data_IF_424872790408
#
_entry.id   IF_424872790408
#
_cell.length_a   1.000
_cell.length_b   1.000
_cell.length_c   1.000
_cell.angle_alpha   90.00
_cell.angle_beta   90.00
_cell.angle_gamma   90.00
#
_symmetry.space_group_name_H-M   'P 1'
#
loop_
_entity.id
_entity.type
_entity.pdbx_description
1 polymer ?
#
# COMPACT_ATOMS: atom_id res chain seq x y z
N UNK A 1 9.90 4.00 -4.30
CA UNK A 1 8.70 3.44 -3.86
C UNK A 1 8.24 2.39 -3.66
N UNK A 2 8.05 1.70 -5.01
CA UNK A 2 7.39 0.70 -5.91
C UNK A 2 8.07 -0.69 -5.45
N UNK A 3 9.59 -0.65 -5.56
CA UNK A 3 10.50 -1.43 -5.09
C UNK A 3 11.03 -2.20 -4.32
N UNK A 4 10.29 -1.10 -2.96
CA UNK A 4 9.84 -2.12 -1.79
C UNK A 4 9.00 -2.96 -1.21
N UNK A 5 7.80 -2.92 -2.16
CA UNK A 5 6.51 -3.68 -1.96
C UNK A 5 6.61 -4.91 -3.13
N UNK A 6 7.06 -4.55 -3.88
CA UNK A 6 7.44 -5.53 -5.16
C UNK A 6 8.00 -6.63 -5.20
N UNK A 7 7.43 -7.91 -5.11
CA UNK A 7 7.93 -9.18 -4.65
C UNK A 7 8.22 -9.20 -3.36
N UNK A 8 7.53 -9.01 -2.72
CA UNK A 8 7.07 -8.97 -1.19
C UNK A 8 6.27 -10.41 -0.76
N UNK A 9 6.65 -11.75 0.04
CA UNK A 9 6.12 -12.62 0.71
C UNK A 9 5.67 -13.30 -0.69
N UNK A 10 4.12 -13.77 -0.72
CA UNK A 10 3.55 -14.79 -1.55
C UNK A 10 2.91 -14.26 -2.82
N UNK A 11 2.25 -12.72 -2.30
CA UNK A 11 1.64 -12.39 -2.95
C UNK A 11 1.59 -11.55 -3.26
N UNK A 12 2.77 -10.37 -2.74
CA UNK A 12 3.03 -9.00 -3.02
C UNK A 12 4.03 -9.13 -4.68
N UNK A 13 3.28 -9.36 -6.00
CA UNK A 13 3.98 -9.36 -7.10
C UNK A 13 3.47 -10.06 -8.45
N UNK A 14 3.68 -10.20 -9.36
CA UNK A 14 3.20 -11.01 -10.51
C UNK A 14 3.07 -12.62 -9.73
N UNK A 15 1.61 -12.96 -10.26
CA UNK A 15 1.24 -14.49 -10.02
C UNK A 15 1.43 -15.02 -8.46
N UNK A 16 0.61 -14.08 -7.59
CA UNK A 16 0.26 -14.44 -6.14
C UNK A 16 -0.17 -15.71 -6.00
N UNK A 17 0.26 -16.32 -4.85
CA UNK A 17 -0.24 -17.47 -4.59
C UNK A 17 0.53 -18.44 -3.42
N UNK A 18 -0.22 -18.98 -2.51
CA UNK A 18 0.15 -19.81 -1.36
C UNK A 18 -0.63 -18.53 0.22
N UNK A 19 0.57 -19.48 1.11
CA UNK A 19 0.07 -18.47 2.50
C UNK A 19 0.81 -17.18 2.78
N UNK A 20 -0.08 -16.49 3.36
CA UNK A 20 0.19 -15.45 3.66
C UNK A 20 1.40 -15.00 4.66
N UNK A 21 2.47 -14.41 4.62
CA UNK A 21 3.80 -14.61 5.31
C UNK A 21 3.35 -13.19 5.99
N UNK A 22 2.75 -12.46 6.10
CA UNK A 22 2.36 -11.21 6.60
C UNK A 22 1.74 -10.65 6.65
N UNK A 23 1.06 -9.68 7.39
CA UNK A 23 0.09 -8.63 7.20
C UNK A 23 0.44 -7.74 6.14
N UNK A 24 1.60 -7.10 5.46
CA UNK A 24 2.30 -6.81 4.34
C UNK A 24 1.61 -7.79 3.02
N UNK A 25 1.82 -8.87 3.36
CA UNK A 25 1.16 -9.90 2.15
C UNK A 25 0.16 -9.81 2.27
N UNK A 26 -0.40 -10.19 3.59
CA UNK A 26 -2.32 -9.99 3.15
C UNK A 26 -2.95 -8.81 2.55
N UNK A 27 -1.85 -7.57 2.48
CA UNK A 27 -2.64 -6.66 1.80
C UNK A 27 -2.60 -6.87 0.46
N UNK A 28 -1.67 -7.49 -0.23
CA UNK A 28 -1.90 -7.56 -0.97
C UNK A 28 -2.64 -9.02 -2.10
N UNK A 29 -2.32 -9.72 -0.81
CA UNK A 29 -3.68 -11.09 -1.38
C UNK A 29 -4.67 -10.43 -1.90
N UNK A 30 -5.29 -9.38 -0.33
CA UNK A 30 -6.86 -8.94 -0.76
C UNK A 30 -6.87 -7.81 -2.00
N UNK A 31 -5.60 -6.97 -2.50
CA UNK A 31 -5.33 -6.38 -3.85
C UNK A 31 -5.82 -7.25 -4.81
N UNK A 32 -5.07 -8.68 -5.11
CA UNK A 32 -4.72 -9.18 -6.12
C UNK A 32 -6.17 -9.99 -6.32
N UNK A 33 -6.75 -10.31 -5.21
CA UNK A 33 -8.44 -11.00 -5.35
C UNK A 33 -9.26 -10.05 -5.51
N UNK A 34 -9.21 -8.83 -5.34
CA UNK A 34 -10.06 -7.72 -5.79
C UNK A 34 -9.55 -7.07 -7.32
N UNK A 35 -8.22 -7.24 -7.51
CA UNK A 35 -8.05 -6.84 -9.01
C UNK A 35 -8.97 -8.44 -9.96
N UNK A 36 -8.52 -9.62 -9.25
CA UNK A 36 -9.31 -10.80 -10.03
C UNK A 36 -10.49 -11.10 -9.96
N UNK A 37 -11.58 -9.50 -9.09
CA UNK A 37 -13.11 -9.92 -9.21
C UNK A 37 -13.70 -8.59 -9.72
N UNK A 38 -12.91 -7.91 -10.21
CA UNK A 38 -12.95 -6.26 -11.15
C UNK A 38 -13.29 -7.13 -12.28
N UNK A 39 -14.31 -6.15 -13.37
CA UNK A 39 -15.32 -6.49 -14.75
C UNK A 39 -14.69 -5.94 -15.91
N UNK A 40 -13.16 -6.00 -15.77
CA UNK A 40 -12.20 -5.25 -16.25
C UNK A 40 -11.76 -6.60 -17.38
N UNK A 41 -11.69 -5.90 -18.67
CA UNK A 41 -11.78 -7.01 -19.95
C UNK A 41 -9.90 -6.93 -19.74
N UNK A 42 -9.47 -8.43 -19.78
CA UNK A 42 -8.43 -9.07 -19.90
C UNK A 42 -6.98 -7.83 -20.83
N UNK A 43 -7.68 -7.20 -22.03
CA UNK A 43 -6.83 -5.98 -22.36
C UNK A 43 -6.68 -5.01 -21.28
N UNK A 44 -8.00 -4.28 -21.17
CA UNK A 44 -8.08 -3.86 -19.75
C UNK A 44 -6.43 -4.03 -18.80
N UNK A 45 -6.41 -4.83 -18.09
CA UNK A 45 -5.73 -5.34 -17.58
C UNK A 45 -4.45 -5.48 -17.65
N UNK A 46 -4.11 -5.82 -19.02
CA UNK A 46 -2.60 -6.15 -19.27
C UNK A 46 -2.15 -4.80 -19.54
N UNK A 47 -3.19 -4.00 -20.56
CA UNK A 47 -2.50 -2.87 -20.93
C UNK A 47 -2.19 -1.53 -20.01
N UNK A 48 -2.96 -1.60 -18.76
CA UNK A 48 -3.08 -0.57 -18.16
C UNK A 48 -4.06 0.08 -18.04
N UNK A 49 -4.83 -0.09 -16.58
CA UNK A 49 -6.04 0.96 -16.93
C UNK A 49 -5.74 1.84 -16.23
N UNK A 50 -5.66 3.24 -17.30
CA UNK A 50 -5.83 4.66 -16.98
C UNK A 50 -6.91 4.75 -16.11
N UNK A 51 -6.85 5.50 -14.77
CA UNK A 51 -8.23 6.20 -14.04
C UNK A 51 -7.17 7.36 -13.14
N UNK A 52 -8.21 8.16 -12.53
CA UNK A 52 -7.26 9.28 -12.21
C UNK A 52 -7.75 9.26 -10.59
N UNK A 53 -7.00 10.06 -9.54
CA UNK A 53 -7.15 9.69 -7.93
C UNK A 53 -6.63 11.32 -7.40
N UNK A 54 -6.55 11.70 -6.69
CA UNK A 54 -6.37 12.83 -5.87
C UNK A 54 -5.84 12.45 -4.39
N UNK A 55 -4.94 12.63 -3.62
CA UNK A 55 -4.75 12.80 -2.09
C UNK A 55 -5.19 13.59 -1.41
N UNK A 56 -6.26 13.42 -0.74
CA UNK A 56 -7.43 14.05 -0.06
C UNK A 56 -6.63 14.23 1.46
N UNK A 57 -6.48 15.59 1.48
CA UNK A 57 -5.43 15.81 3.15
C UNK A 57 -6.70 14.77 4.39
N UNK A 58 -6.66 14.35 5.45
CA UNK A 58 -7.84 14.40 6.11
C UNK A 58 -7.93 16.00 7.12
N UNK A 59 -7.64 16.90 6.80
CA UNK A 59 -8.20 18.06 7.01
C UNK A 59 -9.17 18.23 6.51
N UNK A 60 -9.85 17.73 4.88
CA UNK A 60 -10.53 17.87 3.97
C UNK A 60 -11.83 17.23 4.11
N UNK A 61 -11.66 16.14 5.08
CA UNK A 61 -12.78 14.90 5.23
C UNK A 61 -13.56 15.45 6.43
N UNK A 62 -13.22 15.87 7.28
CA UNK A 62 -13.94 16.93 8.46
C UNK A 62 -14.15 18.08 8.37
N UNK A 63 -14.62 18.41 6.92
CA UNK A 63 -15.52 19.90 6.65
C UNK A 63 -16.37 19.97 6.14
N UNK A 64 -17.24 18.35 5.83
CA UNK A 64 -18.34 17.92 5.36
C UNK A 64 -19.45 17.79 6.58
N UNK A 65 -18.92 17.38 7.70
CA UNK A 65 -20.01 17.42 9.18
C UNK A 65 -20.06 18.10 10.40
N UNK A 66 -19.27 19.26 9.95
CA UNK A 66 -19.38 20.64 11.11
C UNK A 66 -19.68 21.83 10.57
N UNK A 67 -20.91 21.56 10.27
CA UNK A 67 -21.88 22.93 9.84
C UNK A 67 -22.11 23.66 11.52
N UNK A 68 -21.50 24.01 12.14
CA UNK A 68 -22.09 25.10 13.29
C UNK A 68 -21.20 25.79 13.79
N UNK A 69 -21.75 27.36 14.00
CA UNK A 69 -21.25 28.46 14.51
C UNK A 69 -19.94 29.20 14.92
N UNK A 70 -19.91 30.26 14.18
CA UNK A 70 -18.86 31.39 14.69
C UNK A 70 -18.75 31.41 16.39
N UNK A 71 -17.17 31.36 16.37
CA UNK A 71 -16.90 32.10 17.67
C UNK A 71 -15.08 32.71 17.47
N UNK A 72 -14.32 33.86 17.33
CA UNK A 72 -13.50 34.27 17.36
C UNK A 72 -12.14 34.04 18.25
N UNK A 73 -11.45 33.82 17.53
CA UNK A 73 -10.17 34.00 18.43
C UNK A 73 -9.11 32.55 19.16
N UNK A 74 -7.11 32.54 18.38
CA UNK A 74 -6.45 32.25 18.75
C UNK A 74 -5.99 31.17 18.09
N UNK A 75 -4.91 31.55 17.58
CA UNK A 75 -3.93 30.55 17.15
C UNK A 75 -3.91 29.52 17.90
N UNK A 76 -3.84 28.82 17.48
CA UNK A 76 -2.71 27.55 17.69
C UNK A 76 -2.03 27.26 16.14
N UNK A 77 -0.74 27.62 16.66
CA UNK A 77 0.17 27.12 15.97
C UNK A 77 0.27 25.71 16.52
N UNK A 78 -0.23 24.77 15.79
CA UNK A 78 -0.40 23.39 16.05
C UNK A 78 1.17 22.61 15.38
N UNK A 79 2.23 22.45 15.98
CA UNK A 79 3.27 22.28 16.23
C UNK A 79 3.00 20.50 16.36
N UNK A 80 2.03 19.70 14.96
CA UNK A 80 2.15 18.19 15.34
C UNK A 80 3.18 17.47 13.90
N UNK A 81 4.80 17.50 14.55
CA UNK A 81 5.35 16.44 13.65
C UNK A 81 4.51 14.90 13.49
N UNK A 82 3.57 14.96 13.00
CA UNK A 82 3.10 13.62 12.04
C UNK A 82 2.83 13.49 10.90
N UNK A 83 3.42 12.68 10.00
CA UNK A 83 3.66 12.79 8.73
C UNK A 83 2.01 11.68 8.76
N UNK A 84 0.93 12.95 8.66
CA UNK A 84 -0.20 12.67 7.88
C UNK A 84 -0.51 12.63 5.95
N UNK A 85 0.12 11.97 5.41
CA UNK A 85 -0.09 11.59 3.93
C UNK A 85 -1.40 11.65 3.81
N UNK A 86 -2.35 12.11 2.83
CA UNK A 86 -3.45 12.30 2.25
C UNK A 86 -3.93 10.67 1.87
N UNK A 87 -5.55 10.56 1.62
CA UNK A 87 -6.04 9.61 1.48
C UNK A 87 -6.22 9.37 -0.16
N UNK A 88 -5.43 8.70 -1.10
CA UNK A 88 -6.27 8.73 -2.29
C UNK A 88 -7.52 8.39 -2.54
N UNK A 89 -8.17 9.94 -3.43
CA UNK A 89 -9.84 9.48 -3.74
C UNK A 89 -9.51 8.94 -4.79
N UNK A 90 -10.22 7.99 -5.46
CA UNK A 90 -10.72 8.26 -6.60
C UNK A 90 -11.16 9.47 -7.19
N UNK A 91 -11.23 9.82 -8.79
CA UNK A 91 -11.89 10.84 -9.24
C UNK A 91 -12.25 10.45 -10.93
N UNK A 92 -13.35 10.83 -10.94
CA UNK A 92 -14.19 10.55 -12.29
C UNK A 92 -14.19 11.91 -13.23
N UNK A 93 -14.52 11.51 -14.61
CA UNK A 93 -14.83 12.78 -15.28
C UNK A 93 -15.85 11.90 -16.20
N UNK A 94 -16.63 12.31 -17.08
CA UNK A 94 -18.28 12.36 -17.23
C UNK A 94 -18.45 10.79 -18.19
N UNK A 95 -17.20 10.41 -18.67
CA UNK A 95 -16.37 8.94 -19.07
C UNK A 95 -16.26 8.14 -18.05
N UNK A 96 -17.32 7.26 -17.88
CA UNK A 96 -17.47 6.30 -16.66
C UNK A 96 -17.65 5.06 -16.99
N UNK A 97 -16.05 4.63 -16.97
CA UNK A 97 -15.58 3.27 -17.18
C UNK A 97 -15.55 2.81 -15.56
N UNK A 98 -16.34 1.38 -15.61
CA UNK A 98 -16.71 0.73 -14.36
C UNK A 98 -15.33 0.21 -14.01
N UNK A 99 -14.25 -0.38 -15.40
CA UNK A 99 -13.25 -1.16 -14.64
C UNK A 99 -12.22 -0.33 -13.90
N UNK A 100 -11.72 1.02 -14.45
CA UNK A 100 -11.15 2.08 -13.89
C UNK A 100 -11.64 2.51 -12.84
N UNK A 101 -13.19 2.04 -12.32
CA UNK A 101 -13.60 2.50 -11.25
C UNK A 101 -13.34 1.51 -9.71
N UNK A 102 -13.10 0.17 -10.31
CA UNK A 102 -13.37 -0.77 -9.74
C UNK A 102 -11.73 -1.04 -9.49
N UNK A 103 -10.79 -0.49 -10.31
CA UNK A 103 -9.30 -0.91 -10.32
C UNK A 103 -8.74 0.31 -9.26
N UNK A 104 -9.64 1.39 -9.34
CA UNK A 104 -9.03 2.95 -8.37
C UNK A 104 -9.80 2.43 -7.19
N UNK A 105 -10.54 2.11 -7.08
CA UNK A 105 -11.26 1.66 -5.17
C UNK A 105 -10.36 0.38 -5.07
N UNK A 106 -9.83 -0.66 -5.88
CA UNK A 106 -9.19 -1.73 -4.81
C UNK A 106 -7.92 -0.98 -4.69
N UNK A 107 -6.96 -0.11 -5.31
CA UNK A 107 -5.72 0.38 -5.57
C UNK A 107 -5.57 1.37 -3.56
N UNK A 108 -7.13 2.12 -3.93
CA UNK A 108 -7.43 2.82 -2.82
C UNK A 108 -7.20 1.96 -1.37
N UNK A 109 -7.83 1.00 -1.35
CA UNK A 109 -8.13 0.05 0.02
C UNK A 109 -7.16 -0.69 -0.28
N UNK A 110 -5.59 -0.92 -0.86
CA UNK A 110 -4.39 -1.34 -0.63
C UNK A 110 -3.55 -0.42 -0.36
N UNK A 111 -3.79 1.05 -0.51
CA UNK A 111 -2.86 1.67 -0.12
C UNK A 111 -3.37 2.06 1.26
N UNK A 112 -4.52 2.43 1.44
CA UNK A 112 -4.99 2.17 3.25
C UNK A 112 -4.96 1.13 4.10
N UNK A 113 -4.13 0.01 3.41
CA UNK A 113 -3.67 -1.03 4.12
C UNK A 113 -2.45 -0.93 4.75
N UNK A 114 -1.96 -0.30 3.63
CA UNK A 114 0.06 -0.86 3.57
C UNK A 114 -0.26 0.59 4.70
N UNK A 115 -0.62 1.63 4.98
CA UNK A 115 -0.88 2.79 5.67
C UNK A 115 -0.65 2.56 6.60
N UNK A 116 -1.27 1.53 7.93
CA UNK A 116 -1.17 1.14 9.24
C UNK A 116 -0.71 0.08 9.38
N UNK A 117 0.93 -0.12 8.59
CA UNK A 117 2.21 -1.07 8.92
C UNK A 117 3.44 0.18 8.99
N UNK A 118 4.02 -0.49 9.36
CA UNK A 118 5.63 -0.05 9.67
C UNK A 118 6.27 -0.57 7.78
N UNK A 119 6.72 0.64 7.48
CA UNK A 119 7.94 0.42 6.45
C UNK A 119 8.76 -0.35 6.61
N UNK A 120 8.98 -1.73 5.47
CA UNK A 120 9.41 -2.71 5.90
C UNK A 120 10.72 -2.26 5.51
N UNK A 121 11.66 -2.76 6.08
CA UNK A 121 13.60 -2.48 6.20
C UNK A 121 14.10 -3.89 5.42
N UNK A 122 13.46 -4.48 4.96
CA UNK A 122 13.96 -5.52 4.41
C UNK A 122 12.43 -6.64 3.90
N UNK A 123 12.49 -7.24 2.86
CA UNK A 123 12.00 -7.87 1.87
C UNK A 123 11.77 -9.39 2.86
N UNK A 124 10.44 -10.02 2.48
CA UNK A 124 10.32 -11.15 3.23
C UNK A 124 9.60 -11.96 1.72
N UNK A 125 10.56 -12.88 1.60
CA UNK A 125 9.99 -14.15 0.78
C UNK A 125 9.29 -14.76 0.60
N UNK A 126 8.95 -16.17 0.14
CA UNK A 126 7.55 -16.68 0.17
C UNK A 126 7.56 -18.07 1.41
N UNK A 127 9.24 -18.57 1.16
CA UNK A 127 9.78 -19.28 1.93
C UNK A 127 10.02 -18.58 3.51
N UNK A 128 9.44 -17.68 3.52
CA UNK A 128 10.00 -17.31 4.63
C UNK A 128 11.46 -16.58 5.04
N UNK A 129 12.10 -16.38 4.36
CA UNK A 129 13.12 -15.83 4.27
C UNK A 129 13.64 -14.58 4.17
N UNK A 130 14.69 -13.31 5.20
CA UNK A 130 14.61 -12.18 5.06
C UNK A 130 15.70 -12.03 4.01
N UNK A 131 15.07 -11.28 2.38
CA UNK A 131 16.51 -10.59 1.85
C UNK A 131 16.67 -9.26 2.32
N UNK A 132 17.71 -8.29 2.15
CA UNK A 132 17.61 -6.77 2.17
C UNK A 132 17.14 -6.51 1.21
N UNK A 133 16.40 -4.94 1.31
CA UNK A 133 16.48 -4.30 0.30
C UNK A 133 17.08 -3.41 -0.08
N UNK A 134 17.83 -3.21 -1.27
CA UNK A 134 19.16 -2.60 -1.78
C UNK A 134 19.02 -0.96 -1.26
N UNK A 135 19.89 -0.13 -0.66
CA UNK A 135 20.06 0.83 -0.08
C UNK A 135 19.57 1.14 0.96
N UNK A 136 18.96 -0.21 1.98
CA UNK A 136 18.07 -0.11 2.91
C UNK A 136 19.47 -1.23 4.33
N UNK A 137 19.58 -0.53 5.49
CA UNK A 137 20.67 -1.38 6.34
C UNK A 137 19.21 -2.34 7.24
N UNK A 138 19.71 -3.33 7.12
CA UNK A 138 18.90 -4.32 8.03
C UNK A 138 18.59 -4.03 9.66
N UNK A 139 17.37 -3.60 10.15
CA UNK A 139 17.46 -4.07 11.49
C UNK A 139 18.18 -5.02 12.46
N UNK A 140 18.64 -5.24 13.40
CA UNK A 140 19.20 -5.92 14.51
C UNK A 140 18.38 -7.63 14.39
N UNK A 141 16.78 -7.09 14.14
CA UNK A 141 16.14 -7.93 14.19
C UNK A 141 15.88 -8.92 12.93
N UNK A 142 17.15 -8.44 11.77
CA UNK A 142 16.81 -9.15 10.72
C UNK A 142 18.29 -9.95 10.07
N UNK A 143 19.08 -9.84 11.18
CA UNK A 143 20.34 -9.88 10.99
C UNK A 143 20.96 -11.39 11.08
N UNK A 144 19.97 -12.64 10.46
CA UNK A 144 20.35 -13.76 9.84
C UNK A 144 19.48 -13.93 9.04
N UNK A 145 20.19 -14.75 8.16
CA UNK A 145 20.89 -15.73 8.37
C UNK A 145 22.61 -15.42 7.21
N UNK A 146 23.44 -15.27 7.86
CA UNK A 146 24.48 -15.85 6.97
C UNK A 146 24.97 -17.42 7.23
N UNK A 147 24.71 -18.05 6.12
CA UNK A 147 25.17 -19.68 6.46
C UNK A 147 26.62 -19.42 7.12
N UNK A 148 26.91 -19.83 8.14
CA UNK A 148 28.17 -19.81 8.61
C UNK A 148 28.19 -20.89 9.22
N UNK A 149 29.04 -21.82 9.14
CA UNK A 149 29.60 -23.35 9.32
C UNK A 149 28.71 -24.24 8.06
N UNK A 150 29.63 -25.22 7.74
CA UNK A 150 30.62 -26.07 7.89
C UNK A 150 31.93 -26.17 6.98
N UNK A 151 32.73 -25.40 7.15
CA UNK A 151 33.90 -26.16 6.66
C UNK A 151 33.98 -27.29 7.68
N UNK A 152 34.23 -28.64 7.58
CA UNK A 152 35.23 -29.51 8.01
C UNK A 152 34.55 -31.09 8.06
N UNK A 153 36.24 -31.55 7.13
CA UNK A 153 36.27 -32.97 7.16
C UNK A 153 35.63 -33.88 6.27
#
# INVERSE_FOLDING_TARGET
MFDTYNSYGCWCGVGGSGETVDEIDKCCQTHDKCWASSTCSWFQKYFGPTYKFKCLDKRTHQMSLKKRSSEKHRKKKDQSTDIVKGVPQCVWDEEFDICAMQLCSCDRSFAECLAKLPVPSAKRECDGQWRPVEGKKPTEKHKATKSTDKAAK
#
